data_IF_874386507760
#
_entry.id   IF_874386507760
#
_cell.length_a   1.000
_cell.length_b   1.000
_cell.length_c   1.000
_cell.angle_alpha   90.00
_cell.angle_beta   90.00
_cell.angle_gamma   90.00
#
_symmetry.space_group_name_H-M   'P 1'
#
loop_
_entity.id
_entity.type
_entity.pdbx_description
1 polymer ?
#
# COMPACT_ATOMS: atom_id res chain seq x y z
N UNK A 1 -9.57 3.48 -21.50
CA UNK A 1 -8.90 4.21 -19.92
C UNK A 1 -7.50 2.86 -20.03
N UNK A 2 -6.78 3.99 -19.78
CA UNK A 2 -5.27 3.68 -19.97
C UNK A 2 -5.11 2.37 -18.39
N UNK A 3 -4.56 1.76 -18.47
CA UNK A 3 -4.33 0.82 -17.35
C UNK A 3 -3.57 1.45 -16.36
N UNK A 4 -2.53 2.61 -16.51
CA UNK A 4 -2.23 3.26 -15.42
C UNK A 4 -2.78 4.09 -14.50
N UNK A 5 -3.92 4.53 -15.69
CA UNK A 5 -5.08 5.56 -14.63
C UNK A 5 -5.67 4.84 -14.18
N UNK A 6 -6.35 3.20 -14.50
CA UNK A 6 -6.50 1.94 -13.37
C UNK A 6 -6.19 2.19 -12.37
N UNK A 7 -4.78 2.21 -12.40
CA UNK A 7 -3.82 2.11 -10.70
C UNK A 7 -3.94 2.71 -10.70
N UNK A 8 -3.44 4.30 -11.23
CA UNK A 8 -3.57 5.55 -10.27
C UNK A 8 -4.81 5.75 -9.36
N UNK A 9 -5.67 5.25 -9.74
CA UNK A 9 -7.28 5.68 -9.31
C UNK A 9 -7.25 4.69 -8.08
N UNK A 10 -7.08 3.34 -8.49
CA UNK A 10 -7.18 2.17 -7.30
C UNK A 10 -6.35 3.32 -6.20
N UNK A 11 -5.01 3.19 -6.26
CA UNK A 11 -4.01 3.50 -5.12
C UNK A 11 -4.58 4.85 -4.66
N UNK A 12 -4.77 5.79 -5.40
CA UNK A 12 -5.77 6.82 -4.71
C UNK A 12 -6.40 6.80 -3.76
N UNK A 13 -7.05 5.75 -4.25
CA UNK A 13 -8.63 5.83 -3.14
C UNK A 13 -8.60 4.48 -2.43
N UNK A 14 -7.12 3.74 -2.31
CA UNK A 14 -6.58 3.14 -1.30
C UNK A 14 -5.77 3.75 -0.12
N UNK A 15 -5.29 5.04 -0.67
CA UNK A 15 -4.33 6.11 0.44
C UNK A 15 -5.15 6.69 1.03
N UNK A 16 -6.42 7.30 0.35
CA UNK A 16 -7.41 8.06 0.90
C UNK A 16 -8.12 7.06 2.49
N UNK A 17 -8.52 6.09 2.17
CA UNK A 17 -8.93 5.29 2.71
C UNK A 17 -8.15 4.80 4.11
N UNK A 18 -6.96 5.18 4.19
CA UNK A 18 -6.11 4.50 5.23
C UNK A 18 -5.69 5.95 5.73
N UNK A 19 -5.34 6.95 5.00
CA UNK A 19 -5.07 8.29 5.19
C UNK A 19 -6.26 8.87 6.23
N UNK A 20 -7.39 8.88 5.82
CA UNK A 20 -8.33 9.51 6.66
C UNK A 20 -8.35 8.56 7.94
N UNK A 21 -8.61 9.14 9.29
CA UNK A 21 -8.46 9.10 10.77
C UNK A 21 -9.65 9.58 11.42
N UNK A 22 -10.00 8.52 12.28
CA UNK A 22 -11.30 9.36 12.99
C UNK A 22 -11.50 9.27 14.32
N UNK A 23 -10.54 10.09 15.05
CA UNK A 23 -9.99 9.77 16.30
C UNK A 23 -10.77 10.78 17.26
N UNK A 24 -10.64 12.01 16.62
CA UNK A 24 -11.81 13.07 17.12
C UNK A 24 -12.38 14.13 16.27
N UNK A 25 -12.69 13.68 15.40
CA UNK A 25 -12.83 14.42 13.94
C UNK A 25 -12.31 13.73 13.03
N UNK A 26 -12.53 14.28 11.64
CA UNK A 26 -11.91 13.71 10.20
C UNK A 26 -10.57 14.70 10.43
N UNK A 27 -9.66 13.64 10.66
CA UNK A 27 -8.27 14.13 10.73
C UNK A 27 -7.51 13.24 8.96
N UNK A 28 -6.80 13.93 8.39
CA UNK A 28 -5.81 13.17 7.73
C UNK A 28 -4.73 13.10 7.70
N UNK A 29 -4.00 11.89 7.69
CA UNK A 29 -2.63 11.50 8.34
C UNK A 29 -2.00 11.33 7.03
N UNK A 30 -1.12 12.11 6.14
CA UNK A 30 -0.18 12.23 5.04
C UNK A 30 0.62 10.96 5.34
N UNK A 31 0.98 10.72 6.56
CA UNK A 31 2.37 9.85 6.53
C UNK A 31 1.35 8.26 6.71
N UNK A 32 0.02 8.07 6.99
CA UNK A 32 -0.97 6.84 6.64
C UNK A 32 -1.25 6.95 5.14
N UNK A 33 -1.23 7.93 4.48
CA UNK A 33 -1.94 7.95 3.16
C UNK A 33 -0.34 7.47 2.07
N UNK A 34 0.68 7.84 2.52
CA UNK A 34 1.61 7.69 1.40
C UNK A 34 1.95 5.92 1.38
N UNK A 35 1.96 5.09 2.08
CA UNK A 35 2.38 4.10 2.67
C UNK A 35 1.50 3.01 2.03
N UNK A 36 0.33 3.23 2.20
CA UNK A 36 -0.64 2.71 1.10
C UNK A 36 -1.05 2.69 -0.25
N UNK A 37 -0.98 4.19 -0.51
CA UNK A 37 -1.01 4.45 -1.94
C UNK A 37 0.26 3.82 -2.93
N UNK A 38 1.48 3.63 -2.20
CA UNK A 38 2.83 3.49 -2.93
C UNK A 38 2.85 1.82 -2.44
N UNK A 39 2.20 1.35 -1.77
CA UNK A 39 2.09 -0.42 -1.52
C UNK A 39 0.77 -0.24 -3.07
N UNK A 40 0.25 0.55 -3.10
CA UNK A 40 -0.65 -0.39 -4.26
C UNK A 40 -0.17 -0.03 -5.93
N UNK A 41 0.49 0.91 -6.04
CA UNK A 41 1.73 1.19 -7.33
C UNK A 41 2.50 -0.28 -7.28
N UNK A 42 3.01 -0.42 -6.47
CA UNK A 42 4.25 -1.69 -6.43
C UNK A 42 3.29 -2.84 -6.29
N UNK A 43 2.05 -2.91 -6.07
CA UNK A 43 1.30 -4.18 -5.66
C UNK A 43 0.81 -4.15 -7.86
N UNK A 44 0.48 -3.20 -8.23
CA UNK A 44 -0.24 -3.01 -9.37
C UNK A 44 1.52 -3.58 -10.29
N UNK A 45 2.51 -2.98 -10.13
CA UNK A 45 3.55 -2.83 -11.25
C UNK A 45 3.99 -4.79 -10.99
N UNK A 46 3.62 -5.22 -9.66
CA UNK A 46 4.17 -6.76 -9.30
C UNK A 46 3.48 -7.34 -10.23
N UNK A 47 2.09 -7.32 -10.18
CA UNK A 47 1.22 -8.02 -10.82
C UNK A 47 1.62 -7.94 -12.46
N UNK A 48 1.87 -6.74 -12.79
CA UNK A 48 1.60 -6.71 -14.77
C UNK A 48 3.29 -7.19 -15.22
N UNK A 49 3.94 -6.92 -13.97
CA UNK A 49 5.30 -7.66 -14.48
C UNK A 49 5.63 -9.17 -14.52
N UNK A 50 4.50 -9.79 -13.13
CA UNK A 50 4.66 -11.55 -13.40
C UNK A 50 4.09 -11.75 -14.03
N UNK A 51 2.28 -11.35 -13.97
CA UNK A 51 1.10 -11.68 -14.75
C UNK A 51 0.77 -12.63 -13.24
N UNK A 52 0.77 -12.59 -12.66
CA UNK A 52 0.86 -13.96 -10.80
C UNK A 52 0.21 -12.63 -9.90
N UNK A 53 -0.44 -13.36 -9.43
CA UNK A 53 -1.25 -12.63 -8.29
C UNK A 53 -0.39 -13.28 -6.61
N UNK A 54 0.74 -14.57 -6.92
CA UNK A 54 1.31 -14.85 -5.70
C UNK A 54 2.84 -13.67 -5.58
N UNK A 55 3.23 -13.21 -6.50
CA UNK A 55 3.97 -12.35 -5.96
C UNK A 55 3.68 -11.40 -5.14
N UNK A 56 2.58 -10.27 -5.72
CA UNK A 56 2.34 -8.96 -4.71
C UNK A 56 1.79 -9.77 -3.24
N UNK A 57 1.43 -10.56 -3.56
CA UNK A 57 0.55 -11.30 -2.25
C UNK A 57 1.87 -11.61 -1.05
N UNK A 58 2.56 -11.89 -1.84
CA UNK A 58 4.22 -12.42 -1.05
C UNK A 58 5.14 -11.26 -0.96
N UNK A 59 5.23 -9.94 -1.69
CA UNK A 59 5.64 -9.18 -1.26
C UNK A 59 5.14 -8.35 -0.44
N UNK A 60 3.57 -8.52 0.09
CA UNK A 60 2.89 -7.66 1.20
C UNK A 60 2.64 -8.46 2.18
N UNK A 61 2.80 -9.67 2.56
CA UNK A 61 2.74 -10.56 3.27
C UNK A 61 4.84 -10.28 4.26
N UNK A 62 5.42 -10.65 3.36
CA UNK A 62 7.00 -10.62 3.93
C UNK A 62 6.80 -8.54 4.01
N UNK A 63 6.71 -8.05 3.39
CA UNK A 63 5.95 -6.09 4.19
C UNK A 63 5.88 -6.08 5.58
N UNK A 64 4.60 -6.80 5.54
CA UNK A 64 3.88 -6.55 6.81
C UNK A 64 5.16 -7.48 8.27
N UNK A 65 5.45 -8.61 7.85
CA UNK A 65 6.30 -9.46 8.56
C UNK A 65 7.58 -8.52 8.53
N UNK A 66 8.42 -7.81 7.77
CA UNK A 66 9.59 -6.81 8.04
C UNK A 66 8.99 -5.78 8.68
N UNK A 67 7.93 -5.26 9.07
CA UNK A 67 7.34 -4.16 9.90
C UNK A 67 7.15 -4.52 11.24
N UNK A 68 6.63 -6.03 11.37
CA UNK A 68 6.57 -6.52 12.54
C UNK A 68 7.71 -6.79 13.71
N UNK A 69 8.82 -7.34 12.76
CA UNK A 69 10.21 -7.95 13.31
C UNK A 69 10.95 -6.02 13.22
N UNK A 70 10.94 -5.28 12.37
CA UNK A 70 11.47 -4.24 12.63
C UNK A 70 11.89 -3.96 13.97
N UNK A 71 11.34 -3.68 15.31
CA UNK A 71 11.68 -3.54 16.35
C UNK A 71 12.82 -4.51 17.02
N UNK A 72 12.78 -5.61 17.15
CA UNK A 72 13.84 -6.22 17.16
C UNK A 72 15.07 -6.56 16.31
N UNK A 73 14.93 -6.10 15.42
CA UNK A 73 16.49 -6.02 14.14
C UNK A 73 17.15 -5.39 14.71
N UNK A 74 16.24 -3.96 15.06
CA UNK A 74 17.11 -2.60 15.57
C UNK A 74 17.43 -2.43 17.24
N UNK A 75 16.65 -3.32 17.51
CA UNK A 75 17.25 -3.67 19.29
C UNK A 75 18.43 -4.17 19.60
#
# INVERSE_FOLDING_TARGET
MDLDVIVFVTALSHGITFGLRYDSGVLFSIASFWIPFLGQIVYAWLRQTTGSLVFPILAFSLSNLAVLLFPYLVS
#
